data_IF_792963700230
#
_entry.id   IF_792963700230
#
_cell.length_a   1.000
_cell.length_b   1.000
_cell.length_c   1.000
_cell.angle_alpha   90.00
_cell.angle_beta   90.00
_cell.angle_gamma   90.00
#
_symmetry.space_group_name_H-M   'P 1'
#
loop_
_entity.id
_entity.type
_entity.pdbx_description
1 polymer ?
#
# COMPACT_ATOMS: atom_id res chain seq x y z
N UNK A 1 14.50 14.03 -19.58
CA UNK A 1 14.41 12.77 -19.13
C UNK A 1 13.04 12.78 -18.60
N UNK A 2 11.75 12.00 -18.71
CA UNK A 2 10.36 12.11 -18.27
C UNK A 2 10.23 12.36 -16.58
N UNK A 3 9.96 13.25 -16.47
CA UNK A 3 9.19 12.71 -14.86
C UNK A 3 8.35 12.04 -14.77
N UNK A 4 8.42 10.66 -13.98
CA UNK A 4 7.07 9.39 -13.87
C UNK A 4 6.78 10.36 -12.75
N UNK A 5 5.68 11.37 -12.65
CA UNK A 5 4.81 12.13 -11.51
C UNK A 5 3.80 10.83 -11.43
N UNK A 6 4.71 9.89 -10.16
CA UNK A 6 4.05 9.10 -9.42
C UNK A 6 2.84 9.77 -8.30
N UNK A 7 1.48 9.81 -8.52
CA UNK A 7 0.65 10.13 -7.39
C UNK A 7 0.99 9.81 -6.13
N UNK A 8 0.75 11.10 -5.23
CA UNK A 8 1.39 10.40 -3.26
C UNK A 8 0.31 10.32 -3.05
N UNK A 9 -0.02 9.25 -1.70
CA UNK A 9 -0.99 9.07 -1.06
C UNK A 9 -0.39 9.32 0.47
N UNK A 10 -1.02 9.77 1.05
CA UNK A 10 -0.88 10.43 2.65
C UNK A 10 -1.91 9.53 3.82
N UNK A 11 -1.90 8.55 4.26
CA UNK A 11 -2.50 8.20 4.94
C UNK A 11 -1.84 8.08 6.46
N UNK A 12 -2.75 8.81 7.88
CA UNK A 12 -2.72 8.79 8.87
C UNK A 12 -2.98 7.32 9.56
N UNK A 13 -2.09 6.67 10.62
CA UNK A 13 -1.85 5.40 10.85
C UNK A 13 -1.53 4.86 12.50
N UNK A 14 -1.85 4.23 12.95
CA UNK A 14 -1.32 4.22 14.78
C UNK A 14 0.62 3.84 14.35
N UNK A 15 0.85 4.13 15.63
CA UNK A 15 2.78 3.78 15.49
C UNK A 15 3.04 2.28 15.44
N UNK A 16 1.79 1.84 16.18
CA UNK A 16 2.19 -0.01 16.06
C UNK A 16 2.13 0.06 14.27
N UNK A 17 0.81 0.36 14.12
CA UNK A 17 0.98 -0.28 12.03
C UNK A 17 2.40 0.30 11.65
N UNK A 18 2.92 1.54 11.87
CA UNK A 18 3.83 2.18 10.89
C UNK A 18 5.18 1.12 11.78
N UNK A 19 5.02 1.07 12.50
CA UNK A 19 6.60 0.02 13.18
C UNK A 19 6.36 -1.77 12.63
N UNK A 20 5.33 -1.76 12.70
CA UNK A 20 5.15 -3.07 11.80
C UNK A 20 5.37 -3.43 10.28
N UNK A 21 5.24 -2.07 9.28
CA UNK A 21 4.84 -2.19 8.61
C UNK A 21 6.78 -1.81 7.60
N UNK A 22 7.08 -1.24 9.22
CA UNK A 22 8.90 -0.82 8.72
C UNK A 22 9.72 -2.31 9.12
N UNK A 23 9.69 -2.85 9.99
CA UNK A 23 9.94 -4.45 10.66
C UNK A 23 9.57 -5.43 9.08
N UNK A 24 8.34 -5.30 8.78
CA UNK A 24 8.30 -6.02 7.41
C UNK A 24 9.49 -5.59 6.25
N UNK A 25 9.00 -3.99 5.80
CA UNK A 25 9.98 -3.93 4.73
C UNK A 25 11.51 -3.60 5.29
N UNK A 26 12.13 -4.04 6.37
CA UNK A 26 13.62 -4.32 6.34
C UNK A 26 13.84 -5.86 6.31
N UNK A 27 12.80 -7.07 6.75
CA UNK A 27 13.02 -8.20 6.47
C UNK A 27 12.73 -8.64 4.97
N UNK A 28 12.29 -7.66 4.07
CA UNK A 28 12.38 -8.00 3.01
C UNK A 28 13.16 -7.19 2.23
N UNK A 29 13.92 -6.87 2.65
CA UNK A 29 14.78 -5.69 1.99
C UNK A 29 14.68 -4.61 1.14
N UNK A 30 13.54 -3.97 1.34
CA UNK A 30 12.27 -3.03 0.68
C UNK A 30 12.15 -1.72 1.44
N UNK A 31 12.07 -0.48 0.57
CA UNK A 31 11.71 0.41 1.06
C UNK A 31 9.70 0.47 2.05
N UNK A 32 9.72 1.47 2.71
CA UNK A 32 8.40 1.09 3.07
C UNK A 32 7.46 1.43 2.03
N UNK A 33 7.62 2.53 1.18
CA UNK A 33 6.35 2.79 0.08
C UNK A 33 6.63 1.88 -0.86
N UNK A 34 7.46 0.63 -1.01
CA UNK A 34 7.48 0.22 -1.89
C UNK A 34 6.92 -1.52 -1.44
N UNK A 35 7.12 -1.32 -0.35
CA UNK A 35 5.67 -2.76 0.84
C UNK A 35 4.52 -2.51 0.51
N UNK A 36 3.94 -1.40 0.42
CA UNK A 36 2.98 -0.78 0.78
C UNK A 36 2.40 -0.79 -0.47
N UNK A 37 2.85 -0.01 -1.91
CA UNK A 37 2.27 -0.76 -2.67
C UNK A 37 2.41 -1.94 -3.25
N UNK A 38 3.17 -3.02 -3.31
CA UNK A 38 2.59 -4.27 -3.20
C UNK A 38 1.81 -4.87 -2.42
N UNK A 39 1.38 -4.73 -1.39
CA UNK A 39 0.25 -4.89 -0.25
C UNK A 39 -0.73 -4.55 -0.79
N UNK A 40 -1.25 -3.31 -1.19
CA UNK A 40 -2.00 -2.62 -2.08
C UNK A 40 -2.61 -3.01 -3.04
N UNK A 41 -1.58 -3.46 -3.69
CA UNK A 41 -1.90 -3.78 -5.58
C UNK A 41 -2.37 -5.37 -5.38
N UNK A 42 -1.92 -6.24 -4.34
CA UNK A 42 -2.21 -7.54 -4.33
C UNK A 42 -3.80 -7.26 -3.34
N UNK A 43 -3.68 -6.86 -2.83
CA UNK A 43 -5.28 -6.41 -1.91
C UNK A 43 -6.08 -6.33 -2.78
N UNK A 44 -6.15 -5.23 -3.87
CA UNK A 44 -7.17 -5.04 -4.75
C UNK A 44 -7.23 -5.85 -6.51
N UNK A 45 -6.10 -6.94 -6.21
CA UNK A 45 -6.12 -7.67 -7.37
C UNK A 45 -7.10 -8.88 -6.63
N UNK A 46 -7.25 -9.04 -4.69
CA UNK A 46 -8.06 -9.82 -3.90
C UNK A 46 -10.03 -9.33 -3.82
N UNK A 47 -9.91 -8.03 -4.01
CA UNK A 47 -10.64 -7.20 -3.53
C UNK A 47 -11.98 -7.56 -4.72
N UNK A 48 -12.34 -8.43 -4.39
CA UNK A 48 -13.41 -9.04 -5.89
C UNK A 48 -14.78 -7.97 -4.94
N UNK A 49 -15.36 -6.60 -5.74
CA UNK A 49 -16.58 -6.15 -5.28
C UNK A 49 -17.37 -6.63 -5.08
N UNK A 50 -17.67 -7.45 -3.81
CA UNK A 50 -18.87 -7.88 -3.47
C UNK A 50 -20.32 -6.77 -3.79
N UNK A 51 -20.75 -6.85 -4.91
CA UNK A 51 -22.00 -6.23 -5.17
C UNK A 51 -22.17 -4.59 -5.08
N UNK A 52 -21.64 -3.81 -5.91
CA UNK A 52 -21.96 -2.55 -6.24
C UNK A 52 -23.52 -3.33 -6.88
N UNK A 53 -24.51 -3.59 -6.35
CA UNK A 53 -26.15 -3.49 -6.80
C UNK A 53 -26.61 -2.52 -5.70
N UNK A 54 -26.54 -0.84 -6.15
CA UNK A 54 -28.08 -0.15 -5.61
C UNK A 54 -27.44 1.24 -6.14
N UNK A 55 -28.17 1.70 -8.07
CA UNK A 55 -29.40 1.87 -7.96
C UNK A 55 -29.38 2.41 -9.48
#
# INVERSE_FOLDING_TARGET
>A
MGQTKKAKITFTCSHELREELESIANVEDRTLSNLVERMITRAIQNYKPQDQKAS
#
